data_IF_098587373734
#
_entry.id   IF_098587373734
#
_cell.length_a   1.000
_cell.length_b   1.000
_cell.length_c   1.000
_cell.angle_alpha   90.00
_cell.angle_beta   90.00
_cell.angle_gamma   90.00
#
_symmetry.space_group_name_H-M   'P 1'
#
loop_
_entity.id
_entity.type
_entity.pdbx_description
1 polymer ?
#
# COMPACT_ATOMS: atom_id res chain seq x y z
N UNK A 1 28.88 5.24 -17.47
CA UNK A 1 27.76 5.48 -19.24
C UNK A 1 26.75 6.26 -18.34
N UNK A 2 26.68 7.61 -18.80
CA UNK A 2 24.93 8.34 -18.74
C UNK A 2 24.30 7.45 -19.47
N UNK A 3 23.71 7.28 -19.03
CA UNK A 3 22.05 6.20 -19.60
C UNK A 3 21.23 7.59 -20.67
N UNK A 4 21.12 8.85 -20.05
CA UNK A 4 20.60 10.05 -20.56
C UNK A 4 21.46 10.67 -22.00
N UNK A 5 22.77 10.17 -21.60
CA UNK A 5 23.59 10.71 -22.51
C UNK A 5 23.47 9.86 -23.77
N UNK A 6 23.67 8.35 -23.60
CA UNK A 6 23.14 7.36 -24.89
C UNK A 6 22.01 7.55 -25.16
N UNK A 7 20.85 7.73 -24.60
CA UNK A 7 19.62 7.64 -25.65
C UNK A 7 19.36 8.70 -26.26
N UNK A 8 20.12 9.99 -25.96
CA UNK A 8 19.99 11.56 -26.71
C UNK A 8 21.14 11.33 -28.06
N UNK A 9 22.10 10.63 -27.85
CA UNK A 9 23.06 10.18 -29.00
C UNK A 9 21.99 9.60 -30.48
N UNK A 10 21.06 8.70 -29.87
CA UNK A 10 20.41 7.72 -30.76
C UNK A 10 19.55 8.18 -31.31
N UNK A 11 18.78 9.64 -30.93
CA UNK A 11 18.00 10.07 -31.64
C UNK A 11 18.43 11.43 -32.47
N UNK A 12 19.44 11.07 -33.37
CA UNK A 12 20.08 11.22 -34.55
C UNK A 12 20.82 10.77 -35.59
N UNK A 13 20.51 9.86 -35.61
CA UNK A 13 20.38 8.55 -37.02
C UNK A 13 19.66 8.13 -37.03
N UNK A 14 18.51 7.58 -38.29
CA UNK A 14 17.87 6.90 -38.53
C UNK A 14 16.81 7.04 -39.44
N UNK A 15 17.13 7.60 -40.70
CA UNK A 15 16.23 7.68 -42.24
C UNK A 15 16.92 6.43 -43.06
N UNK A 16 16.24 5.08 -42.95
CA UNK A 16 16.49 4.32 -43.86
C UNK A 16 15.24 3.40 -43.38
N UNK A 17 14.21 2.75 -44.42
CA UNK A 17 13.77 1.67 -45.01
C UNK A 17 13.18 0.36 -44.35
N UNK A 18 12.07 1.04 -44.50
CA UNK A 18 10.92 -0.23 -44.01
C UNK A 18 10.80 -1.97 -45.62
N UNK A 19 11.28 -2.48 -45.02
CA UNK A 19 11.77 -3.94 -45.65
C UNK A 19 10.78 -4.69 -44.74
N UNK A 20 9.54 -5.65 -45.12
CA UNK A 20 9.07 -6.83 -44.88
C UNK A 20 9.90 -8.07 -44.18
N UNK A 21 10.12 -8.97 -43.57
CA UNK A 21 10.23 -10.05 -43.48
C UNK A 21 9.60 -10.75 -42.13
N UNK A 22 8.49 -11.39 -42.49
CA UNK A 22 8.52 -13.30 -41.75
C UNK A 22 9.48 -13.34 -40.78
N UNK A 23 9.26 -13.38 -39.48
CA UNK A 23 9.67 -14.06 -38.08
C UNK A 23 8.69 -15.00 -37.42
N UNK A 24 8.25 -15.59 -38.05
CA UNK A 24 7.94 -17.05 -37.31
C UNK A 24 8.94 -17.90 -37.11
N UNK A 25 9.47 -18.05 -35.66
CA UNK A 25 10.03 -19.57 -35.34
C UNK A 25 10.90 -18.77 -34.18
N UNK A 26 10.61 -18.81 -33.21
CA UNK A 26 11.49 -19.29 -31.73
C UNK A 26 10.31 -19.52 -30.53
N UNK A 27 9.67 -19.97 -30.66
CA UNK A 27 8.67 -20.89 -29.22
C UNK A 27 9.58 -22.21 -29.28
N UNK A 28 10.41 -22.12 -28.41
CA UNK A 28 11.04 -23.95 -27.90
C UNK A 28 9.77 -24.66 -27.42
N UNK A 29 10.31 -25.76 -27.68
CA UNK A 29 8.97 -27.10 -27.61
C UNK A 29 8.92 -27.60 -26.21
N UNK A 30 10.19 -27.01 -25.68
CA UNK A 30 10.26 -27.35 -23.84
C UNK A 30 9.50 -26.74 -22.97
N UNK A 31 8.71 -25.47 -23.26
CA UNK A 31 7.34 -24.75 -22.85
C UNK A 31 6.10 -25.90 -22.38
N UNK A 32 5.84 -26.56 -23.39
CA UNK A 32 4.74 -26.94 -23.21
C UNK A 32 4.82 -28.45 -22.03
N UNK A 33 5.92 -29.24 -22.20
CA UNK A 33 5.76 -30.46 -21.31
C UNK A 33 6.01 -29.91 -19.99
N UNK A 34 6.17 -28.37 -19.26
CA UNK A 34 6.11 -27.85 -18.43
C UNK A 34 4.35 -27.61 -17.68
N UNK A 35 3.38 -27.46 -18.69
CA UNK A 35 2.07 -27.81 -18.26
C UNK A 35 1.37 -28.77 -18.00
N UNK A 36 1.98 -30.00 -17.71
CA UNK A 36 1.36 -31.52 -17.18
C UNK A 36 1.98 -31.55 -15.71
N UNK A 37 2.35 -30.67 -15.12
CA UNK A 37 2.73 -30.58 -13.97
C UNK A 37 1.48 -30.74 -12.73
N UNK A 38 1.27 -31.86 -12.67
CA UNK A 38 -0.34 -31.71 -11.23
C UNK A 38 -0.53 -30.88 -11.06
N UNK A 39 -1.37 -29.83 -10.54
CA UNK A 39 -1.79 -28.59 -9.72
C UNK A 39 -1.16 -28.77 -8.45
N UNK A 40 -0.20 -28.06 -8.37
CA UNK A 40 0.66 -28.41 -6.75
C UNK A 40 -0.62 -27.66 -5.78
N UNK A 41 -1.23 -28.74 -5.09
CA UNK A 41 -2.36 -27.84 -3.88
C UNK A 41 -1.43 -27.14 -3.75
N UNK A 42 -2.15 -25.70 -3.35
CA UNK A 42 -0.96 -24.60 -2.89
C UNK A 42 -1.07 -24.90 -1.37
N UNK A 43 -0.20 -24.51 -0.43
CA UNK A 43 0.18 -24.88 0.65
C UNK A 43 0.56 -23.35 1.52
N UNK A 44 0.07 -22.83 2.33
CA UNK A 44 0.48 -21.39 3.11
C UNK A 44 -1.14 -20.94 3.37
N UNK A 45 -0.72 -19.93 3.72
CA UNK A 45 -2.29 -19.39 4.18
C UNK A 45 -3.08 -18.14 3.61
N UNK A 46 -3.72 -17.38 3.92
CA UNK A 46 -4.20 -16.45 2.97
C UNK A 46 -4.63 -15.12 4.25
N UNK A 47 -4.27 -14.11 3.92
CA UNK A 47 -5.00 -12.32 4.67
C UNK A 47 -5.37 -11.54 3.58
N UNK A 48 -6.42 -11.11 4.18
CA UNK A 48 -7.07 -10.19 3.53
C UNK A 48 -6.22 -8.65 3.83
N UNK A 49 -6.67 -8.07 2.36
CA UNK A 49 -5.70 -6.26 2.58
C UNK A 49 -6.96 -5.62 2.66
N UNK A 50 -7.61 -4.61 3.93
CA UNK A 50 -8.11 -3.64 3.28
C UNK A 50 -7.56 -2.74 3.99
N UNK A 51 -7.71 -1.55 3.32
CA UNK A 51 -7.27 0.02 2.73
C UNK A 51 -7.84 0.87 2.59
N UNK A 52 -7.75 2.11 3.33
CA UNK A 52 -8.59 3.15 3.20
C UNK A 52 -10.09 3.69 3.03
N UNK A 53 -10.66 2.69 4.30
CA UNK A 53 -11.96 2.53 4.20
C UNK A 53 -12.58 4.24 5.04
N UNK A 54 -11.23 4.93 5.07
CA UNK A 54 -12.29 6.27 5.46
C UNK A 54 -13.41 6.47 6.58
N UNK A 55 -13.52 5.92 6.81
CA UNK A 55 -14.94 5.68 8.02
C UNK A 55 -15.20 7.24 8.64
N UNK A 56 -16.74 7.53 8.34
CA UNK A 56 -17.19 9.00 8.76
C UNK A 56 -18.65 8.22 8.83
N UNK A 57 -19.52 9.80 9.67
CA UNK A 57 -20.90 9.86 10.00
C UNK A 57 -21.91 9.62 8.53
N UNK A 58 -20.85 9.64 7.46
CA UNK A 58 -21.80 10.09 5.97
C UNK A 58 -22.03 8.71 4.93
N UNK A 59 -23.01 8.93 4.21
CA UNK A 59 -22.53 8.02 2.81
C UNK A 59 -23.19 6.41 3.06
N UNK A 60 -23.50 6.27 4.37
CA UNK A 60 -23.66 4.79 5.18
C UNK A 60 -21.90 4.04 5.43
N UNK A 61 -20.82 5.23 5.14
CA UNK A 61 -19.72 4.47 5.64
C UNK A 61 -19.75 3.15 6.27
N UNK A 62 -20.21 3.12 7.82
CA UNK A 62 -19.94 2.30 8.99
C UNK A 62 -20.48 1.01 8.32
N UNK A 63 -22.06 1.41 8.01
CA UNK A 63 -22.93 -0.03 7.61
C UNK A 63 -22.21 -0.63 6.14
N UNK A 64 -21.59 0.25 5.31
CA UNK A 64 -20.70 -0.53 4.28
C UNK A 64 -19.62 -0.89 4.43
N UNK A 65 -18.96 -0.53 5.25
CA UNK A 65 -17.55 -1.03 5.86
C UNK A 65 -18.13 -2.11 6.74
N UNK A 66 -18.86 -2.35 7.27
CA UNK A 66 -19.52 -3.66 8.30
C UNK A 66 -19.46 -4.80 6.92
N UNK A 67 -19.90 -4.45 6.09
CA UNK A 67 -20.83 -5.69 4.72
C UNK A 67 -19.51 -5.81 4.15
N UNK A 68 -18.47 -4.99 4.49
CA UNK A 68 -17.11 -5.27 3.42
C UNK A 68 -16.83 -6.69 4.46
N UNK A 69 -15.99 -6.29 6.01
CA UNK A 69 -15.39 -7.53 6.88
C UNK A 69 -16.23 -8.20 7.29
N UNK A 70 -17.92 -8.41 6.95
CA UNK A 70 -18.44 -9.61 6.62
C UNK A 70 -18.58 -10.05 5.45
N UNK A 71 -17.95 -9.41 4.40
CA UNK A 71 -17.87 -10.27 3.59
C UNK A 71 -16.25 -11.19 3.24
N UNK A 72 -15.23 -10.40 3.76
CA UNK A 72 -14.12 -10.72 3.86
C UNK A 72 -13.79 -12.32 4.46
N UNK A 73 -14.70 -12.32 5.77
CA UNK A 73 -14.64 -13.43 7.02
C UNK A 73 -15.66 -15.01 6.34
N UNK A 74 -16.84 -13.98 5.13
CA UNK A 74 -17.47 -15.32 4.84
C UNK A 74 -17.02 -15.97 3.26
N UNK A 75 -15.51 -15.48 3.26
CA UNK A 75 -15.16 -15.88 1.89
C UNK A 75 -14.89 -17.75 1.62
N UNK A 76 -14.59 -18.32 0.65
CA UNK A 76 -14.54 -19.99 0.86
C UNK A 76 -13.36 -20.06 1.70
N UNK A 77 -11.93 -19.66 1.24
CA UNK A 77 -10.83 -19.56 1.95
C UNK A 77 -10.70 -18.33 3.04
N UNK A 78 -11.47 -18.31 4.29
CA UNK A 78 -11.44 -17.94 4.58
C UNK A 78 -10.08 -17.01 5.47
N UNK A 79 -9.46 -15.71 5.65
CA UNK A 79 -8.27 -15.54 5.98
C UNK A 79 -8.33 -15.47 7.09
N UNK A 80 -6.58 -15.90 7.50
CA UNK A 80 -6.15 -16.05 8.67
C UNK A 80 -6.36 -14.54 9.96
N UNK A 81 -6.07 -13.88 9.16
CA UNK A 81 -6.45 -12.56 9.26
C UNK A 81 -6.77 -11.31 8.30
N UNK A 82 -6.44 -10.12 9.08
CA UNK A 82 -6.68 -8.88 7.89
C UNK A 82 -5.28 -7.95 8.73
N UNK A 83 -4.80 -7.16 7.28
CA UNK A 83 -3.87 -6.31 7.26
C UNK A 83 -4.71 -5.09 6.87
N UNK A 84 -4.75 -3.97 7.81
CA UNK A 84 -4.92 -2.54 7.77
C UNK A 84 -4.31 -1.86 6.88
N UNK A 85 -4.48 -1.14 6.20
CA UNK A 85 -3.01 -0.74 5.68
C UNK A 85 -3.04 1.17 5.78
N UNK A 86 -4.19 1.64 6.65
CA UNK A 86 -3.76 2.85 7.25
C UNK A 86 -5.26 4.08 6.25
N UNK A 87 -5.41 5.15 6.55
CA UNK A 87 -6.86 5.62 6.79
C UNK A 87 -8.15 5.24 7.17
N UNK A 88 -7.97 4.51 8.21
CA UNK A 88 -9.04 4.14 9.23
C UNK A 88 -10.45 4.98 8.75
N UNK A 89 -9.95 6.42 9.32
CA UNK A 89 -11.00 7.10 9.76
C UNK A 89 -10.52 8.05 8.39
N UNK A 90 -12.12 9.35 8.18
CA UNK A 90 -11.69 9.92 6.84
C UNK A 90 -10.65 11.49 6.91
N UNK A 91 -11.09 11.74 8.01
CA UNK A 91 -9.58 13.41 8.30
C UNK A 91 -10.09 13.19 9.96
N UNK A 92 -8.41 13.47 9.90
CA UNK A 92 -7.77 13.86 11.75
C UNK A 92 -6.67 14.73 11.25
N UNK A 93 -5.77 14.73 10.12
CA UNK A 93 -4.92 15.88 9.72
C UNK A 93 -5.53 17.36 9.64
N UNK A 94 -6.62 17.39 9.34
CA UNK A 94 -7.50 19.02 9.48
C UNK A 94 -8.46 19.09 10.65
N UNK A 95 -8.74 17.65 10.60
CA UNK A 95 -10.21 18.02 11.61
C UNK A 95 -10.25 18.67 12.81
N UNK A 96 -11.66 18.85 13.34
CA UNK A 96 -11.58 19.37 15.13
C UNK A 96 -11.40 18.12 15.78
N UNK A 97 -11.15 18.34 16.57
CA UNK A 97 -10.86 16.71 18.01
C UNK A 97 -12.17 16.08 17.81
N UNK A 98 -13.41 17.42 17.79
CA UNK A 98 -15.00 16.07 18.34
C UNK A 98 -14.84 15.28 17.37
N UNK A 99 -14.79 16.26 15.98
CA UNK A 99 -15.00 15.46 14.54
C UNK A 99 -14.14 14.03 14.17
N UNK A 100 -13.10 14.23 14.93
CA UNK A 100 -12.13 13.10 14.70
C UNK A 100 -12.07 11.85 15.61
N UNK A 101 -12.46 12.49 17.09
CA UNK A 101 -13.17 11.44 17.98
C UNK A 101 -14.48 11.08 17.63
N UNK A 102 -15.66 11.37 16.82
CA UNK A 102 -16.71 11.08 16.06
C UNK A 102 -16.42 9.99 15.22
N UNK A 103 -15.68 10.02 14.51
CA UNK A 103 -14.99 8.64 13.71
C UNK A 103 -14.47 7.92 14.47
N UNK A 104 -13.02 7.90 15.00
CA UNK A 104 -13.05 7.00 15.86
C UNK A 104 -14.00 6.32 16.95
N UNK A 105 -15.05 6.62 16.75
CA UNK A 105 -16.11 6.13 17.86
C UNK A 105 -16.81 5.13 17.08
N UNK A 106 -17.29 5.53 15.65
CA UNK A 106 -17.51 4.57 14.66
C UNK A 106 -16.72 3.50 14.24
N UNK A 107 -15.26 3.93 13.70
CA UNK A 107 -14.20 2.68 13.77
C UNK A 107 -14.40 2.09 14.57
N UNK A 108 -14.40 1.87 15.88
CA UNK A 108 -14.83 1.08 17.11
C UNK A 108 -15.81 0.43 17.04
N UNK A 109 -16.65 1.02 16.31
CA UNK A 109 -18.03 0.21 16.63
C UNK A 109 -18.25 -0.95 15.54
N UNK A 110 -17.75 -0.67 14.67
CA UNK A 110 -17.81 -1.61 13.69
C UNK A 110 -16.64 -2.49 13.45
N UNK A 111 -15.61 -2.33 14.00
CA UNK A 111 -14.11 -2.82 14.12
C UNK A 111 -14.27 -4.08 14.90
N UNK A 112 -14.55 -3.90 16.73
CA UNK A 112 -14.81 -4.71 17.47
C UNK A 112 -16.02 -5.23 17.46
N UNK A 113 -17.46 -5.04 17.09
CA UNK A 113 -18.42 -5.95 15.90
C UNK A 113 -18.17 -6.74 15.01
N UNK A 114 -17.29 -6.37 14.08
CA UNK A 114 -17.28 -7.25 12.64
C UNK A 114 -16.13 -8.05 12.69
N UNK A 115 -15.15 -7.37 12.98
CA UNK A 115 -13.42 -8.03 12.84
C UNK A 115 -13.33 -9.14 14.39
N UNK A 116 -13.18 -10.31 13.56
CA UNK A 116 -13.12 -11.65 14.43
C UNK A 116 -11.85 -12.38 14.76
N UNK A 117 -11.15 -12.26 13.55
CA UNK A 117 -9.46 -12.52 13.21
C UNK A 117 -8.80 -11.99 13.80
N UNK A 118 -7.21 -11.84 13.80
CA UNK A 118 -6.48 -11.33 13.78
C UNK A 118 -6.22 -9.78 13.06
N UNK A 119 -5.98 -8.89 13.56
CA UNK A 119 -5.95 -7.64 12.85
C UNK A 119 -4.58 -6.74 12.84
N UNK A 120 -4.02 -6.26 11.89
CA UNK A 120 -2.76 -6.20 11.94
C UNK A 120 -2.93 -4.38 11.27
N UNK A 121 -2.81 -3.75 12.17
CA UNK A 121 -2.91 -2.03 11.86
C UNK A 121 -1.87 -1.56 11.23
N UNK A 122 -1.89 -0.78 10.00
CA UNK A 122 -1.19 0.70 9.96
C UNK A 122 -1.38 1.92 10.01
N UNK A 123 -0.54 2.61 10.30
CA UNK A 123 -1.30 4.03 10.23
C UNK A 123 -1.15 4.87 8.81
N UNK A 124 -2.35 5.31 8.94
CA UNK A 124 -2.32 6.03 7.53
C UNK A 124 -2.29 7.44 7.58
N UNK A 125 -2.02 8.84 6.50
CA UNK A 125 -1.73 10.06 6.73
C UNK A 125 -3.06 10.78 7.55
N UNK A 126 -4.45 10.09 7.00
CA UNK A 126 -5.69 10.64 7.66
C UNK A 126 -6.18 10.37 8.98
N UNK A 127 -5.32 9.38 9.79
CA UNK A 127 -5.15 9.19 11.00
C UNK A 127 -4.37 9.71 12.08
N UNK A 128 -3.65 10.88 11.16
CA UNK A 128 -2.50 12.01 12.05
C UNK A 128 -3.53 13.00 12.32
N UNK A 129 -3.22 13.37 13.55
CA UNK A 129 -4.23 14.49 14.52
C UNK A 129 -3.52 15.82 13.98
N UNK A 130 -3.95 16.76 13.35
CA UNK A 130 -3.20 18.34 13.58
C UNK A 130 -2.35 18.71 12.24
N UNK A 131 -1.41 17.78 11.48
CA UNK A 131 -0.45 18.38 10.80
C UNK A 131 -0.97 18.98 9.65
N UNK A 132 -2.26 19.47 9.23
CA UNK A 132 -2.24 20.59 8.07
C UNK A 132 -3.31 21.18 8.63
N UNK A 133 -3.57 21.57 9.93
CA UNK A 133 -4.01 22.48 10.43
C UNK A 133 -3.01 23.59 10.76
N UNK A 134 -3.10 24.85 10.68
CA UNK A 134 -2.14 26.26 11.31
C UNK A 134 -2.04 26.32 12.35
N UNK A 135 -0.73 26.78 12.34
CA UNK A 135 -0.28 27.13 13.74
C UNK A 135 -0.91 27.59 14.90
N UNK A 136 -0.84 26.78 15.96
CA UNK A 136 -1.62 27.51 17.28
C UNK A 136 -2.98 26.59 17.41
N UNK A 137 -3.81 26.06 16.15
CA UNK A 137 -4.88 25.41 15.89
C UNK A 137 -4.95 24.23 16.66
N UNK A 138 -3.63 23.03 16.04
CA UNK A 138 -3.33 21.84 17.20
C UNK A 138 -2.36 21.56 18.13
N UNK A 139 -3.02 22.03 19.45
CA UNK A 139 -1.41 21.37 20.13
C UNK A 139 -2.32 20.42 21.56
N UNK A 140 -1.36 20.31 22.56
CA UNK A 140 -1.79 19.28 23.36
C UNK A 140 -0.69 17.66 23.14
N UNK A 141 -1.29 17.09 23.63
CA UNK A 141 -1.07 15.29 23.82
C UNK A 141 -1.37 14.55 22.79
N UNK A 142 -2.24 14.99 22.53
CA UNK A 142 -3.28 14.32 21.06
C UNK A 142 -2.40 14.69 19.54
N UNK A 143 -1.38 15.66 19.85
CA UNK A 143 -0.84 16.19 18.51
C UNK A 143 -0.16 15.33 18.11
N UNK A 144 -0.58 15.23 16.31
CA UNK A 144 0.67 14.25 15.58
C UNK A 144 -0.03 12.48 15.91
N UNK A 145 0.89 11.54 15.75
CA UNK A 145 0.14 10.31 15.84
C UNK A 145 -0.23 9.38 17.02
N UNK A 146 -0.03 10.16 18.46
CA UNK A 146 -0.32 9.38 19.39
C UNK A 146 -1.59 9.18 19.35
N UNK A 147 -2.77 9.99 19.33
CA UNK A 147 -4.17 9.63 19.28
C UNK A 147 -4.10 8.44 18.15
N UNK A 148 -3.85 8.58 16.96
CA UNK A 148 -3.71 7.54 16.05
C UNK A 148 -3.46 5.98 16.52
N UNK A 149 -2.23 6.21 17.08
CA UNK A 149 -1.72 4.94 17.96
C UNK A 149 -2.27 4.21 19.06
N UNK A 150 -2.91 4.90 20.06
CA UNK A 150 -4.08 4.39 20.92
C UNK A 150 -5.39 4.14 20.72
N UNK A 151 -5.53 4.36 19.26
CA UNK A 151 -6.85 4.30 19.01
C UNK A 151 -6.94 2.97 18.13
N UNK A 152 -5.79 2.33 17.69
CA UNK A 152 -5.15 1.58 16.73
C UNK A 152 -4.71 0.50 17.71
N UNK A 153 -4.73 1.05 18.99
CA UNK A 153 -3.93 -0.61 19.99
C UNK A 153 -2.43 -0.26 19.60
N UNK A 154 -1.75 0.58 19.18
CA UNK A 154 0.07 0.10 18.76
C UNK A 154 0.31 0.71 19.87
N UNK A 155 1.73 -0.25 20.36
CA UNK A 155 2.72 0.50 21.18
C UNK A 155 3.68 1.02 20.63
N UNK A 156 4.06 0.31 19.31
CA UNK A 156 4.97 0.99 18.30
C UNK A 156 4.62 1.42 16.68
N UNK A 157 5.10 2.60 16.46
CA UNK A 157 4.13 2.94 14.97
C UNK A 157 4.63 2.25 14.03
N UNK A 158 5.68 1.33 13.81
CA UNK A 158 6.32 0.47 13.02
C UNK A 158 6.97 -0.64 13.64
N UNK A 159 6.28 -1.77 13.70
CA UNK A 159 6.47 -3.21 14.41
C UNK A 159 6.57 -4.35 12.91
N UNK A 160 6.98 -5.73 13.32
CA UNK A 160 6.74 -6.59 12.76
C UNK A 160 6.27 -7.93 13.62
N UNK A 161 5.69 -8.90 12.97
CA UNK A 161 4.96 -10.23 13.17
C UNK A 161 5.28 -11.27 12.62
N UNK A 162 5.40 -12.46 13.19
CA UNK A 162 5.05 -13.52 12.24
C UNK A 162 3.74 -14.47 11.90
N UNK A 163 3.42 -14.90 10.85
CA UNK A 163 2.91 -16.23 10.21
C UNK A 163 3.32 -17.01 9.19
N UNK A 164 3.11 -18.15 10.28
CA UNK A 164 4.02 -19.78 9.51
C UNK A 164 5.55 -18.97 9.14
N UNK A 165 6.09 -19.14 8.29
CA UNK A 165 7.48 -18.78 7.83
C UNK A 165 7.89 -17.79 7.28
N UNK A 166 6.98 -16.36 7.50
CA UNK A 166 6.80 -15.49 6.95
C UNK A 166 6.77 -14.25 7.97
N UNK A 167 7.93 -13.18 7.74
CA UNK A 167 7.74 -12.02 8.55
C UNK A 167 6.95 -10.94 7.96
N UNK A 168 6.42 -10.48 8.83
CA UNK A 168 5.75 -9.09 8.40
C UNK A 168 6.25 -8.14 8.70
N UNK A 169 6.50 -7.09 8.59
CA UNK A 169 7.05 -5.61 8.27
C UNK A 169 6.34 -4.14 8.26
N UNK A 170 5.30 -4.05 9.18
CA UNK A 170 4.07 -3.07 9.39
C UNK A 170 5.30 -1.55 9.70
N UNK A 171 5.66 -1.41 8.27
CA UNK A 171 6.10 0.74 8.44
C UNK A 171 5.04 2.07 8.82
N UNK A 172 5.55 2.87 9.84
CA UNK A 172 5.31 4.21 9.73
C UNK A 172 5.86 5.43 8.35
N UNK A 173 5.01 4.82 6.83
CA UNK A 173 5.34 6.02 5.69
C UNK A 173 4.63 7.42 5.95
N UNK A 174 4.41 7.59 7.11
CA UNK A 174 3.88 9.15 7.28
C UNK A 174 4.82 10.30 7.90
N UNK A 175 5.73 10.93 7.31
CA UNK A 175 6.48 12.02 8.07
C UNK A 175 6.02 13.50 7.70
N UNK A 176 6.33 14.31 8.98
CA UNK A 176 5.93 15.56 9.22
C UNK A 176 6.36 16.19 7.77
N UNK A 177 5.72 17.28 7.47
CA UNK A 177 5.97 17.89 5.53
C UNK A 177 6.79 18.99 6.30
N UNK A 178 8.07 19.29 5.46
CA UNK A 178 9.31 20.08 6.15
C UNK A 178 9.01 21.28 5.91
N UNK A 179 7.33 21.83 5.75
CA UNK A 179 6.88 22.81 6.04
C UNK A 179 5.76 22.77 6.76
N UNK A 180 5.71 23.69 8.37
CA UNK A 180 4.32 23.70 9.27
C UNK A 180 3.14 23.44 8.71
N UNK A 181 2.18 23.17 9.56
CA UNK A 181 0.57 23.07 8.83
C UNK A 181 0.63 22.77 7.12
N UNK A 182 1.84 22.20 6.34
CA UNK A 182 1.48 21.45 5.30
C UNK A 182 1.36 19.80 5.10
N UNK A 183 0.86 19.29 5.97
CA UNK A 183 0.14 18.17 6.21
C UNK A 183 1.95 17.13 6.22
N UNK A 184 1.88 16.10 5.43
CA UNK A 184 3.26 14.98 5.43
C UNK A 184 3.86 14.91 4.22
N UNK A 185 4.88 13.87 4.38
CA UNK A 185 5.35 13.63 3.10
C UNK A 185 5.71 12.40 3.28
N UNK A 186 5.54 11.23 2.76
CA UNK A 186 6.31 10.05 2.61
C UNK A 186 7.39 9.70 2.30
N UNK A 187 7.52 9.31 3.52
CA UNK A 187 9.27 8.46 3.96
C UNK A 187 9.27 8.07 5.33
N UNK A 188 10.24 7.19 5.98
CA UNK A 188 10.60 6.60 7.18
C UNK A 188 12.02 7.44 7.45
N UNK A 189 11.59 7.95 8.98
CA UNK A 189 12.65 8.54 9.91
C UNK A 189 13.74 7.62 10.04
N UNK A 190 15.16 8.26 10.38
CA UNK A 190 16.20 7.22 10.66
C UNK A 190 16.32 6.78 11.51
N UNK A 191 15.28 6.77 12.70
CA UNK A 191 14.76 5.72 14.01
C UNK A 191 14.81 4.81 13.33
N UNK A 192 13.64 4.84 12.50
CA UNK A 192 12.94 3.19 12.22
C UNK A 192 13.87 2.74 10.56
N UNK A 193 14.38 3.82 10.04
CA UNK A 193 15.59 2.88 8.87
C UNK A 193 16.51 2.28 9.78
N UNK A 194 17.77 2.47 10.86
CA UNK A 194 17.96 2.07 11.51
C UNK A 194 17.61 0.73 12.12
N UNK A 195 16.14 0.89 12.70
CA UNK A 195 15.43 -0.73 12.83
C UNK A 195 15.41 -1.41 12.02
N UNK A 196 14.84 -0.93 11.19
CA UNK A 196 14.43 -1.63 10.09
C UNK A 196 16.07 -2.27 9.35
N UNK A 197 16.99 -1.49 9.04
CA UNK A 197 18.49 -2.16 9.09
C UNK A 197 18.92 -2.98 9.64
N UNK A 198 18.53 -2.93 11.14
CA UNK A 198 18.55 -4.39 12.29
C UNK A 198 17.42 -5.32 12.39
N UNK A 199 16.58 -5.07 11.87
CA UNK A 199 15.53 -6.35 11.57
C UNK A 199 15.40 -7.13 10.92
N UNK A 200 16.26 -6.56 9.80
CA UNK A 200 16.37 -7.33 8.17
C UNK A 200 17.63 -8.33 8.51
N UNK A 201 18.61 -7.94 9.24
CA UNK A 201 19.90 -8.62 9.81
C UNK A 201 18.98 -9.80 10.12
N UNK A 202 18.47 -9.40 11.45
CA UNK A 202 17.85 -10.66 12.58
C UNK A 202 17.21 -11.31 12.04
N UNK A 203 16.32 -11.60 11.02
CA UNK A 203 15.48 -12.27 10.01
C UNK A 203 16.59 -13.72 9.76
N UNK A 204 15.80 -15.02 10.08
CA UNK A 204 16.57 -15.99 8.98
C UNK A 204 16.11 -15.63 7.77
N UNK A 205 17.38 -16.28 7.04
CA UNK A 205 17.00 -16.16 5.33
C UNK A 205 16.30 -17.02 4.95
N UNK A 206 15.82 -18.20 5.96
CA UNK A 206 14.62 -19.31 5.39
C UNK A 206 13.69 -18.65 5.40
N UNK A 207 13.22 -17.76 6.03
CA UNK A 207 12.03 -16.68 6.62
C UNK A 207 11.21 -15.73 5.26
N UNK A 208 10.14 -15.76 4.38
CA UNK A 208 9.66 -14.80 3.69
C UNK A 208 9.40 -13.40 4.37
N UNK A 209 10.02 -12.60 3.47
CA UNK A 209 9.32 -10.97 4.47
C UNK A 209 8.28 -10.51 3.25
N UNK A 210 7.15 -9.86 3.83
CA UNK A 210 6.54 -8.65 3.67
C UNK A 210 6.21 -7.76 4.09
N UNK A 211 6.50 -6.36 3.29
CA UNK A 211 5.85 -5.18 3.41
C UNK A 211 4.93 -4.94 3.99
N UNK A 212 4.24 -4.34 5.06
CA UNK A 212 3.00 -3.21 4.88
C UNK A 212 3.28 -2.20 5.19
N UNK A 213 3.07 -1.13 4.02
CA UNK A 213 2.88 0.69 4.17
C UNK A 213 2.17 1.12 3.75
N UNK A 214 1.14 1.94 4.45
CA UNK A 214 0.01 2.91 3.86
C UNK A 214 0.75 3.52 2.73
N UNK A 215 1.58 4.86 2.97
CA UNK A 215 2.23 5.02 1.13
C UNK A 215 3.09 3.66 0.46
N UNK A 216 2.60 3.85 -0.65
CA UNK A 216 3.33 3.20 -2.11
C UNK A 216 5.01 3.64 -1.51
N UNK A 217 5.93 2.40 -1.44
CA UNK A 217 6.92 2.31 -1.86
C UNK A 217 7.58 2.35 -3.15
N UNK A 218 7.02 1.83 -3.73
CA UNK A 218 7.09 1.53 -5.35
C UNK A 218 6.04 1.40 -5.63
N UNK A 219 5.20 2.33 -7.10
CA UNK A 219 4.08 2.53 -7.19
C UNK A 219 3.74 2.79 -9.19
N UNK A 220 2.90 2.66 -9.64
CA UNK A 220 3.02 3.14 -10.71
C UNK A 220 1.49 4.13 -10.57
N UNK A 221 0.34 4.09 -9.65
CA UNK A 221 -0.76 4.79 -9.27
C UNK A 221 -0.60 6.16 -9.28
N UNK A 222 0.80 6.54 -8.30
CA UNK A 222 0.72 8.14 -8.40
C UNK A 222 1.38 8.71 -9.26
N UNK A 223 1.12 8.11 -10.87
CA UNK A 223 1.59 9.04 -11.91
C UNK A 223 0.39 9.52 -12.44
N UNK A 224 -0.95 8.46 -12.32
CA UNK A 224 -2.09 8.88 -12.78
C UNK A 224 -3.12 9.51 -11.51
N UNK A 225 -2.41 9.46 -10.40
CA UNK A 225 -3.52 10.45 -9.52
C UNK A 225 -3.08 11.61 -9.55
N UNK A 226 -4.41 12.66 -9.84
CA UNK A 226 -4.31 13.76 -10.08
C UNK A 226 -3.77 14.14 -11.66
N UNK A 227 -3.44 15.39 -12.07
CA UNK A 227 -2.98 16.10 -13.30
C UNK A 227 -1.53 16.10 -13.05
N UNK A 228 -0.30 14.82 -13.21
CA UNK A 228 0.97 14.97 -12.57
C UNK A 228 1.79 14.92 -13.61
N UNK A 229 1.04 15.00 -15.55
CA UNK A 229 1.26 15.36 -16.45
C UNK A 229 1.58 17.28 -16.91
N UNK A 230 0.95 17.67 -16.05
CA UNK A 230 0.83 18.71 -16.85
C UNK A 230 1.66 19.36 -17.18
N UNK A 231 1.07 20.64 -18.33
CA UNK A 231 2.35 20.99 -18.69
C UNK A 231 2.61 22.66 -18.60
N UNK A 232 3.94 22.82 -17.97
CA UNK A 232 4.68 23.20 -17.38
C UNK A 232 5.57 23.27 -16.04
N UNK A 233 5.55 21.98 -15.82
CA UNK A 233 6.17 21.48 -15.04
C UNK A 233 7.97 21.24 -15.94
N UNK A 234 8.71 21.50 -14.99
CA UNK A 234 10.07 21.31 -16.16
C UNK A 234 10.64 20.01 -16.59
N UNK A 235 9.88 19.01 -15.74
CA UNK A 235 10.36 17.65 -16.15
C UNK A 235 9.26 16.48 -16.67
N UNK A 236 8.00 16.63 -17.20
CA UNK A 236 6.97 16.10 -17.44
C UNK A 236 6.84 15.09 -16.29
N UNK A 237 6.33 14.17 -16.00
CA UNK A 237 5.70 13.29 -14.99
C UNK A 237 6.27 13.87 -13.63
N UNK A 238 5.46 15.01 -12.72
CA UNK A 238 5.87 14.96 -11.34
C UNK A 238 5.16 14.50 -9.91
N UNK A 239 5.87 13.35 -9.65
CA UNK A 239 4.81 12.80 -8.41
C UNK A 239 4.67 13.54 -7.11
N UNK A 240 4.04 13.95 -6.42
CA UNK A 240 4.30 14.59 -5.23
C UNK A 240 4.86 14.05 -4.13
N UNK A 241 5.12 14.72 -3.30
CA UNK A 241 6.23 14.09 -2.18
C UNK A 241 5.06 13.15 -1.63
N UNK A 242 3.84 13.28 -1.14
CA UNK A 242 2.46 13.01 -0.36
C UNK A 242 2.40 11.20 -0.82
N UNK A 243 2.53 11.09 -1.99
CA UNK A 243 1.52 10.19 -2.98
C UNK A 243 3.03 8.76 -3.09
N UNK A 244 4.25 8.95 -3.33
CA UNK A 244 5.01 7.89 -3.00
C UNK A 244 6.08 8.44 -2.16
N UNK A 245 6.81 7.19 -1.24
CA UNK A 245 8.08 7.22 -0.84
C UNK A 245 9.09 8.20 -1.36
N UNK A 246 9.60 9.15 -0.72
CA UNK A 246 10.77 10.05 -1.50
C UNK A 246 12.13 9.62 -1.54
N UNK A 247 11.90 8.54 -0.27
CA UNK A 247 13.24 7.65 -0.13
C UNK A 247 13.59 6.02 -0.29
N UNK A 248 12.21 6.16 -1.49
CA UNK A 248 12.01 4.70 -2.02
C UNK A 248 13.36 3.90 -2.72
N UNK A 249 14.13 5.00 -3.28
CA UNK A 249 15.72 4.37 -3.61
C UNK A 249 16.15 4.17 -2.52
N UNK A 250 16.56 4.62 -1.30
CA UNK A 250 17.09 3.99 -0.20
C UNK A 250 16.84 2.83 0.12
N UNK A 251 15.29 3.09 0.55
CA UNK A 251 14.55 1.76 1.17
C UNK A 251 14.99 0.50 -0.29
N UNK A 252 14.81 0.41 -1.54
CA UNK A 252 15.22 -0.25 -2.23
C UNK A 252 16.46 -0.83 -2.28
N UNK A 253 17.52 0.31 -2.15
CA UNK A 253 19.10 -0.31 -2.36
C UNK A 253 19.13 -0.82 -0.88
N UNK A 254 18.73 -0.58 0.26
CA UNK A 254 18.89 -2.13 1.51
C UNK A 254 18.26 -3.18 0.94
N UNK A 255 16.98 -3.16 0.46
CA UNK A 255 15.89 -4.45 -0.11
C UNK A 255 16.98 -5.20 -1.24
N UNK A 256 17.82 -4.68 -1.95
CA UNK A 256 18.49 -5.35 -2.57
C UNK A 256 19.35 -6.46 -1.86
N UNK A 257 20.06 -6.37 -0.97
CA UNK A 257 20.34 -6.88 0.40
C UNK A 257 19.99 -8.08 0.78
N UNK A 258 18.85 -8.62 0.41
CA UNK A 258 17.78 -9.25 1.49
C UNK A 258 16.86 -10.04 0.10
N UNK A 259 17.40 -11.18 -0.56
CA UNK A 259 16.72 -12.10 -1.48
C UNK A 259 15.53 -12.83 -1.01
N UNK A 260 14.96 -12.45 0.42
CA UNK A 260 14.05 -13.62 1.00
C UNK A 260 12.65 -12.33 1.34
N UNK A 261 13.05 -10.95 0.74
CA UNK A 261 11.62 -9.65 0.79
C UNK A 261 11.23 -9.88 -0.38
N UNK A 262 9.67 -10.69 -0.57
CA UNK A 262 9.26 -11.28 -1.37
C UNK A 262 8.09 -10.09 -1.85
N UNK A 263 7.22 -9.23 -1.12
CA UNK A 263 6.32 -8.37 -1.47
C UNK A 263 6.27 -7.23 -0.68
N UNK A 264 5.79 -6.25 -1.02
CA UNK A 264 5.47 -4.96 -0.23
C UNK A 264 3.53 -4.79 -0.96
N UNK A 265 3.08 -4.14 0.44
CA UNK A 265 1.45 -3.76 0.21
C UNK A 265 1.12 -2.10 0.53
N UNK A 266 0.58 -1.94 -0.26
CA UNK A 266 0.15 -0.46 0.22
C UNK A 266 -1.57 -0.11 -0.14
N UNK A 267 -1.59 1.39 0.23
CA UNK A 267 -2.87 1.50 -0.52
C UNK A 267 -2.67 2.88 -0.88
N UNK A 268 -3.43 4.10 0.34
CA UNK A 268 -3.09 5.64 -0.10
C UNK A 268 -4.12 6.44 -1.47
N UNK A 269 -3.38 5.91 -2.74
CA UNK A 269 -3.56 6.39 -3.83
C UNK A 269 -4.79 5.75 -4.60
N UNK A 270 -5.64 5.22 -3.82
CA UNK A 270 -7.25 4.27 -4.31
C UNK A 270 -6.98 3.99 -5.42
N UNK A 271 -6.04 3.49 -6.38
CA UNK A 271 -6.05 2.95 -7.41
C UNK A 271 -5.14 1.79 -7.43
N UNK A 272 -5.37 0.40 -8.54
CA UNK A 272 -4.77 -0.49 -8.79
C UNK A 272 -3.66 -0.97 -9.23
N UNK A 273 -2.57 -1.16 -8.73
CA UNK A 273 -1.48 -1.85 -9.19
C UNK A 273 -0.75 -3.00 -9.02
N UNK A 274 0.17 -3.72 -9.76
CA UNK A 274 1.10 -5.13 -9.77
C UNK A 274 2.14 -4.52 -10.01
N UNK A 275 3.34 -4.08 -9.27
CA UNK A 275 4.65 -3.76 -10.16
C UNK A 275 5.57 -5.13 -9.57
N UNK A 276 6.40 -5.76 -10.32
CA UNK A 276 7.72 -6.36 -10.26
C UNK A 276 8.86 -5.90 -10.20
N UNK A 277 9.83 -5.18 -9.31
CA UNK A 277 11.30 -4.86 -9.47
C UNK A 277 12.11 -5.77 -8.68
N UNK A 278 13.15 -6.00 -9.31
CA UNK A 278 14.16 -6.19 -8.52
C UNK A 278 13.62 -7.82 -7.81
N UNK A 279 12.85 -8.66 -8.34
CA UNK A 279 12.53 -9.91 -8.01
C UNK A 279 11.23 -9.49 -6.76
N UNK A 280 10.78 -8.30 -6.30
CA UNK A 280 9.93 -7.87 -5.62
C UNK A 280 9.17 -7.33 -6.25
N UNK A 281 7.78 -8.13 -5.30
CA UNK A 281 6.14 -7.21 -5.84
C UNK A 281 6.22 -6.18 -5.24
N UNK A 282 4.85 -5.29 -5.89
CA UNK A 282 4.80 -4.18 -5.01
C UNK A 282 3.34 -3.98 -5.26
N UNK A 283 2.20 -3.29 -4.66
CA UNK A 283 0.98 -3.87 -4.44
C UNK A 283 0.13 -2.66 -4.40
N UNK A 284 -0.34 -1.93 -4.73
CA UNK A 284 -1.23 -0.72 -4.48
C UNK A 284 -2.54 -1.60 -4.47
N UNK A 285 -3.31 -1.73 -3.72
CA UNK A 285 -4.53 -1.79 -3.61
C UNK A 285 -5.78 -1.75 -3.83
N UNK A 286 -6.02 -0.23 -4.13
CA UNK A 286 -6.94 0.41 -4.46
C UNK A 286 -7.82 0.56 -2.90
N UNK A 287 -9.10 1.55 -2.59
CA UNK A 287 -9.56 1.72 -1.26
C UNK A 287 -11.04 0.78 -0.97
N UNK A 288 -10.65 0.61 -0.16
CA UNK A 288 -12.02 -0.09 0.94
C UNK A 288 -13.24 0.83 0.52
N UNK A 289 -13.01 2.14 0.45
CA UNK A 289 -14.40 2.58 0.13
C UNK A 289 -14.65 3.21 -1.25
N UNK A 290 -13.68 3.13 -2.55
CA UNK A 290 -13.61 3.51 -3.72
C UNK A 290 -13.38 4.70 -3.25
N UNK A 291 -14.44 5.74 -4.24
CA UNK A 291 -14.35 7.14 -3.83
C UNK A 291 -15.13 7.69 -2.73
N UNK A 292 -14.43 7.41 -1.64
CA UNK A 292 -14.81 7.62 0.00
C UNK A 292 -16.35 7.38 0.20
N UNK A 293 -16.93 6.08 -0.97
CA UNK A 293 -18.29 5.98 -0.09
C UNK A 293 -19.01 6.62 -0.90
N UNK A 294 -18.84 7.73 -2.17
CA UNK A 294 -19.47 8.45 -2.61
C UNK A 294 -20.86 7.14 -3.55
N UNK A 295 -22.09 7.60 -3.24
CA UNK A 295 -23.51 6.86 -3.69
C UNK A 295 -23.26 6.74 -5.12
N UNK A 296 -23.03 8.01 -5.49
CA UNK A 296 -23.56 8.34 -7.19
C UNK A 296 -21.90 7.75 -8.26
N UNK A 297 -21.09 7.75 -7.93
CA UNK A 297 -19.65 7.90 -8.12
C UNK A 297 -18.90 7.14 -7.45
N UNK A 298 -19.09 5.84 -7.02
CA UNK A 298 -18.29 4.78 -6.01
C UNK A 298 -17.20 4.48 -6.54
N UNK A 299 -16.59 4.58 -7.87
CA UNK A 299 -15.38 4.39 -8.36
C UNK A 299 -14.40 5.67 -8.71
N UNK A 300 -12.81 5.54 -8.13
CA UNK A 300 -12.20 6.95 -8.22
C UNK A 300 -11.25 6.21 -9.42
N UNK A 301 -11.26 7.14 -10.45
CA UNK A 301 -10.76 6.30 -11.53
C UNK A 301 -10.89 5.04 -12.11
N UNK A 302 -11.85 5.12 -12.49
CA UNK A 302 -12.17 3.40 -12.74
C UNK A 302 -12.41 2.18 -11.84
N UNK A 303 -11.48 2.55 -10.54
CA UNK A 303 -11.68 1.57 -9.31
C UNK A 303 -12.76 1.80 -8.40
N UNK A 304 -13.68 0.51 -8.33
CA UNK A 304 -14.48 0.58 -7.07
C UNK A 304 -14.19 0.07 -6.07
N UNK A 305 -15.11 0.07 -5.09
CA UNK A 305 -14.82 -0.56 -3.58
C UNK A 305 -14.57 -1.76 -3.67
N UNK A 306 -13.35 -2.14 -2.99
CA UNK A 306 -12.75 -3.56 -3.09
C UNK A 306 -11.61 -3.55 -1.61
N UNK A 307 -11.16 -4.73 -1.32
CA UNK A 307 -9.99 -5.63 -0.65
C UNK A 307 -9.28 -6.35 -1.26
N UNK A 308 -8.34 -6.44 -0.97
CA UNK A 308 -7.38 -7.75 -1.72
C UNK A 308 -7.11 -9.00 -1.14
N UNK A 309 -7.46 -10.07 -1.45
CA UNK A 309 -7.32 -11.65 -0.98
C UNK A 309 -5.45 -11.61 -1.10
N UNK A 310 -4.67 -12.52 -0.41
CA UNK A 310 -3.26 -12.00 -0.31
C UNK A 310 -3.14 -13.80 0.20
N UNK A 311 -2.61 -14.44 -1.22
CA UNK A 311 -2.27 -15.81 -0.57
C UNK A 311 -0.47 -16.07 -0.59
N UNK A 312 0.14 -16.18 0.53
CA UNK A 312 1.47 -16.65 1.21
C UNK A 312 1.27 -17.89 0.98
N UNK A 313 2.18 -18.33 -0.25
CA UNK A 313 2.91 -19.52 0.21
C UNK A 313 4.06 -20.07 0.87
N UNK A 314 4.30 -21.21 1.22
CA UNK A 314 5.32 -22.03 2.29
C UNK A 314 6.36 -21.60 1.48
N UNK A 315 6.85 -21.46 -0.54
CA UNK A 315 8.02 -20.93 -1.13
C UNK A 315 7.90 -19.94 -1.28
N UNK A 316 7.21 -18.71 -0.40
CA UNK A 316 7.96 -17.31 -0.96
C UNK A 316 6.99 -16.71 -2.21
N UNK A 317 5.82 -17.34 -2.54
CA UNK A 317 5.07 -16.56 -3.93
C UNK A 317 4.07 -16.14 -2.88
N UNK A 318 3.47 -14.97 -3.29
CA UNK A 318 2.29 -14.29 -3.04
C UNK A 318 2.05 -13.58 -4.35
N UNK A 319 0.11 -13.61 -4.28
CA UNK A 319 -0.66 -13.96 -5.64
C UNK A 319 -1.72 -12.40 -4.37
N UNK A 320 -1.95 -11.38 -5.29
CA UNK A 320 -3.08 -10.53 -4.70
C UNK A 320 -4.03 -10.74 -5.98
N UNK A 321 -5.09 -10.53 -5.20
CA UNK A 321 -6.48 -10.67 -5.60
C UNK A 321 -7.37 -9.85 -5.42
N UNK A 322 -7.49 -8.80 -6.29
CA UNK A 322 -8.63 -7.76 -5.68
C UNK A 322 -10.54 -8.45 -6.09
N UNK A 323 -11.11 -8.28 -4.45
CA UNK A 323 -12.30 -8.50 -4.39
C UNK A 323 -12.91 -7.42 -4.53
N UNK A 324 -13.74 -7.39 -5.28
CA UNK A 324 -15.37 -6.72 -5.41
C UNK A 324 -16.06 -6.72 -4.27
N UNK A 325 -16.75 -6.00 -3.44
CA UNK A 325 -17.57 -6.26 -2.68
C UNK A 325 -19.02 -5.44 -2.63
N UNK A 326 -20.52 -5.83 -2.66
CA UNK A 326 -21.43 -5.03 -3.02
C UNK A 326 -22.46 -5.10 -1.24
#
# INVERSE_FOLDING_TARGET
>A
MDRKKFIASLSLASTAHISSASGHKYMNRERLDRLQGSAKKFSGFRLAHITDPHIYPKNQAPEKMADALRHIQTQKKTPVGILSGGDSIMDALGASKEYTREQWKLWHEVIDTEVKVPFYPCIGNHDVWGWAMKEGQANGGDYGKKWAMDELKLKERFYSFSIENWEFIVLDSVYPSFKSGSGYTARIDEQQFKWLENKLKSIPKEKHICFLSHIPIISFCPFFDGMNEEKGKPNGWLVPHEWMHMDARRIKDLFKNFSNIRACISGHIHLQDSVEYLDIKYFCNGALCGNWWNPNHPKYQEFGPAYAMLDFSNTGEVTCTMTPYQ
#
